data_IF_207392205751
#
_entry.id   IF_207392205751
#
_cell.length_a   1.000
_cell.length_b   1.000
_cell.length_c   1.000
_cell.angle_alpha   90.00
_cell.angle_beta   90.00
_cell.angle_gamma   90.00
#
_symmetry.space_group_name_H-M   'P 1'
#
loop_
_entity.id
_entity.type
_entity.pdbx_description
1 polymer ?
#
# COMPACT_ATOMS: atom_id res chain seq x y z
N UNK A 1 15.45 10.87 -9.41
CA UNK A 1 14.47 9.85 -8.31
C UNK A 1 14.22 10.67 -7.34
N UNK A 2 12.94 10.41 -7.00
CA UNK A 2 12.22 11.75 -5.96
C UNK A 2 12.28 10.49 -4.56
N UNK A 3 13.34 10.92 -3.57
CA UNK A 3 13.66 9.98 -2.44
C UNK A 3 12.11 10.24 -1.65
N UNK A 4 12.19 8.99 -1.18
CA UNK A 4 10.75 9.00 -0.20
C UNK A 4 10.84 9.99 1.05
N UNK A 5 9.59 10.70 1.42
CA UNK A 5 9.70 11.68 2.56
C UNK A 5 9.99 11.12 3.95
N UNK A 6 10.81 11.86 4.41
CA UNK A 6 10.92 11.54 6.35
C UNK A 6 10.32 10.73 7.20
N UNK A 7 10.17 10.00 7.25
CA UNK A 7 8.79 9.62 8.05
C UNK A 7 7.98 8.52 6.82
N UNK A 8 8.10 8.27 6.10
CA UNK A 8 7.51 7.52 5.38
C UNK A 8 7.21 5.95 5.42
N UNK A 9 8.13 5.35 6.65
CA UNK A 9 7.49 4.50 7.12
C UNK A 9 7.19 4.06 8.23
N UNK A 10 7.42 4.90 8.97
CA UNK A 10 6.58 5.04 10.25
C UNK A 10 5.57 5.90 10.38
N UNK A 11 4.92 6.58 9.21
CA UNK A 11 3.62 6.82 8.81
C UNK A 11 3.01 5.56 7.92
N UNK A 12 3.52 4.91 7.24
CA UNK A 12 2.74 3.16 6.66
C UNK A 12 2.75 2.25 7.67
N UNK A 13 3.47 2.37 8.67
CA UNK A 13 3.33 1.40 9.67
C UNK A 13 2.14 1.88 11.30
N UNK A 14 1.79 2.92 10.89
CA UNK A 14 0.30 3.57 11.61
C UNK A 14 -0.88 2.98 10.82
N UNK A 15 -0.89 3.54 9.63
CA UNK A 15 -1.80 3.06 8.60
C UNK A 15 -1.80 1.47 8.59
N UNK A 16 -0.76 0.78 8.56
CA UNK A 16 -1.05 -0.92 8.89
C UNK A 16 -1.26 -0.96 10.10
N UNK A 17 -2.01 -2.43 10.47
CA UNK A 17 -2.38 -2.69 11.33
C UNK A 17 -0.78 -3.09 12.12
N UNK A 18 -0.58 -2.39 13.08
CA UNK A 18 0.47 -2.52 14.12
C UNK A 18 0.71 -3.96 14.58
N UNK A 19 -0.24 -4.93 14.41
CA UNK A 19 -0.08 -6.16 14.47
C UNK A 19 0.77 -7.12 13.57
N UNK A 20 0.43 -6.53 12.29
CA UNK A 20 0.57 -7.59 11.15
C UNK A 20 1.92 -7.20 10.42
N UNK A 21 3.21 -7.41 10.96
CA UNK A 21 4.26 -6.65 9.84
C UNK A 21 4.82 -7.39 9.54
N UNK A 22 4.23 -8.97 9.55
CA UNK A 22 4.55 -10.04 8.13
C UNK A 22 3.48 -9.88 6.89
N UNK A 23 2.76 -9.42 7.27
CA UNK A 23 1.87 -9.30 6.00
C UNK A 23 2.08 -8.32 5.26
N UNK A 24 2.42 -7.03 6.20
CA UNK A 24 3.04 -5.93 5.22
C UNK A 24 4.43 -6.29 4.98
N UNK A 25 4.88 -6.88 4.94
CA UNK A 25 6.05 -7.21 4.29
C UNK A 25 5.91 -7.81 2.97
N UNK A 26 5.06 -8.87 3.01
CA UNK A 26 4.78 -9.45 1.85
C UNK A 26 3.98 -8.48 0.60
N UNK A 27 2.93 -7.92 1.45
CA UNK A 27 2.26 -6.53 0.38
C UNK A 27 3.26 -5.97 -0.46
N UNK A 28 4.52 -5.27 0.45
CA UNK A 28 5.07 -4.52 0.42
C UNK A 28 6.49 -5.15 -1.40
N UNK A 29 6.71 -6.43 -0.71
CA UNK A 29 7.43 -7.25 -1.95
C UNK A 29 6.47 -7.56 -3.29
N UNK A 30 5.09 -7.68 -2.57
CA UNK A 30 4.45 -7.99 -4.28
C UNK A 30 3.98 -6.71 -4.95
N UNK A 31 4.24 -5.45 -4.37
CA UNK A 31 3.78 -4.23 -4.87
C UNK A 31 5.45 -3.72 -5.43
N UNK A 32 6.46 -4.57 -5.37
CA UNK A 32 7.54 -4.08 -6.02
C UNK A 32 7.51 -4.62 -8.03
N UNK A 33 6.38 -5.94 -7.69
CA UNK A 33 6.31 -7.09 -8.78
C UNK A 33 5.53 -6.12 -10.03
N UNK A 34 4.91 -5.31 -9.25
CA UNK A 34 3.81 -4.58 -10.37
C UNK A 34 4.98 -3.73 -11.55
N UNK A 35 4.45 -3.50 -12.68
CA UNK A 35 4.60 -2.65 -13.72
C UNK A 35 4.29 -0.75 -13.28
N UNK A 36 5.15 -0.02 -13.40
CA UNK A 36 4.98 1.12 -13.26
C UNK A 36 3.33 1.78 -13.13
N UNK A 37 2.79 1.24 -14.00
CA UNK A 37 1.41 1.43 -14.48
C UNK A 37 0.42 1.21 -13.03
N UNK A 38 0.74 -0.34 -13.08
CA UNK A 38 0.34 -1.15 -11.91
C UNK A 38 0.91 -0.50 -10.93
N UNK A 39 1.67 0.09 -10.08
CA UNK A 39 2.40 0.25 -8.90
C UNK A 39 1.62 1.91 -8.89
N UNK A 40 1.37 2.65 -9.99
CA UNK A 40 0.69 4.01 -9.96
C UNK A 40 -0.98 3.73 -9.99
N UNK A 41 -1.25 2.73 -10.81
CA UNK A 41 -2.93 2.61 -9.93
C UNK A 41 -2.86 2.09 -8.45
N UNK A 42 -2.17 1.24 -7.69
CA UNK A 42 -2.24 0.77 -6.73
C UNK A 42 -2.03 2.35 -5.55
N UNK A 43 -0.80 2.46 -5.99
CA UNK A 43 -1.02 4.04 -5.09
C UNK A 43 -1.89 4.90 -4.99
N UNK A 44 -2.89 4.83 -6.72
CA UNK A 44 -3.85 5.25 -6.32
C UNK A 44 -4.75 5.51 -5.56
N UNK A 45 -5.35 3.92 -5.51
CA UNK A 45 -6.05 3.00 -4.45
C UNK A 45 -5.95 3.49 -3.50
N UNK A 46 -4.64 3.21 -2.97
CA UNK A 46 -4.18 3.84 -1.37
C UNK A 46 -4.68 4.70 -0.94
N UNK A 47 -4.20 5.58 -1.81
CA UNK A 47 -4.33 6.89 -1.42
C UNK A 47 -6.01 7.65 -1.40
N UNK A 48 -7.03 7.14 -2.22
CA UNK A 48 -7.70 7.46 -2.01
C UNK A 48 -8.78 6.64 -0.73
N UNK A 49 -7.96 5.30 -0.45
CA UNK A 49 -8.81 4.99 0.56
C UNK A 49 -8.52 5.52 2.13
N UNK A 50 -7.15 6.21 2.06
CA UNK A 50 -6.49 6.86 3.43
C UNK A 50 -7.75 8.32 3.03
N UNK A 51 -7.64 8.74 1.84
CA UNK A 51 -8.83 9.95 2.17
C UNK A 51 -9.73 10.17 3.02
N UNK A 52 -10.80 8.81 1.84
CA UNK A 52 -12.33 8.56 2.39
C UNK A 52 -12.26 7.84 3.79
N UNK A 53 -11.43 7.54 4.61
CA UNK A 53 -11.46 6.83 6.02
C UNK A 53 -10.31 6.59 7.45
N UNK A 54 -10.88 7.19 8.04
CA UNK A 54 -9.81 7.30 9.32
C UNK A 54 -9.33 5.85 10.09
N UNK A 55 -10.28 4.63 9.39
CA UNK A 55 -9.75 3.52 9.54
C UNK A 55 -8.61 2.81 9.46
N UNK A 56 -7.69 2.47 10.14
CA UNK A 56 -6.50 1.36 9.72
C UNK A 56 -6.72 0.73 8.47
N UNK A 57 -6.14 0.84 7.05
CA UNK A 57 -6.10 -0.02 6.52
C UNK A 57 -5.39 -1.15 6.73
N UNK A 58 -6.03 -2.38 6.28
CA UNK A 58 -5.88 -3.68 6.57
C UNK A 58 -5.25 -4.33 5.57
N UNK A 59 -4.41 -5.44 5.72
CA UNK A 59 -3.54 -6.07 4.68
C UNK A 59 -4.38 -6.58 3.79
N UNK A 60 -5.88 -6.90 3.98
CA UNK A 60 -6.80 -8.16 2.75
C UNK A 60 -6.83 -6.50 1.92
N UNK A 61 -7.28 -5.51 2.12
CA UNK A 61 -7.58 -4.16 1.83
C UNK A 61 -6.47 -4.46 0.87
N UNK A 62 -5.24 -3.99 1.14
CA UNK A 62 -3.99 -3.90 0.28
C UNK A 62 -3.79 -4.86 -0.74
N UNK A 63 -3.97 -5.99 -0.56
CA UNK A 63 -4.36 -7.65 -1.07
C UNK A 63 -5.07 -7.39 -2.31
N UNK A 64 -6.36 -6.55 -2.16
CA UNK A 64 -7.51 -6.31 -3.06
C UNK A 64 -7.22 -5.27 -4.16
N UNK A 65 -6.53 -4.25 -3.65
CA UNK A 65 -5.70 -3.14 -4.49
C UNK A 65 -5.03 -3.76 -5.47
N UNK A 66 -3.85 -4.70 -4.49
CA UNK A 66 -2.55 -4.90 -6.05
C UNK A 66 -3.47 -5.92 -6.46
N UNK A 67 -4.39 -6.74 -6.34
CA UNK A 67 -5.04 -7.79 -7.36
C UNK A 67 -5.82 -7.21 -8.67
N UNK A 68 -6.14 -5.78 -8.38
CA UNK A 68 -7.10 -4.60 -9.09
C UNK A 68 -6.16 -4.04 -9.72
N UNK A 69 -4.91 -3.22 -9.00
CA UNK A 69 -3.48 -3.44 -10.46
C UNK A 69 -3.28 -4.16 -11.05
N UNK A 70 -3.07 -5.25 -10.50
CA UNK A 70 -2.24 -6.76 -11.97
C UNK A 70 -3.36 -7.13 -13.10
N UNK A 71 -4.53 -6.99 -12.51
CA UNK A 71 -5.51 -6.92 -13.88
C UNK A 71 -5.27 -5.45 -14.60
N UNK A 72 -4.57 -5.76 -15.87
CA UNK A 72 -4.42 -5.00 -16.93
C UNK A 72 -6.03 -4.46 -17.59
#
# INVERSE_FOLDING_TARGET
>A
MSELPDGFADDLARILDRNDHEAAAEIIEAATMLDDVGLKRFMRMFAHRVRESDRPVSADELRGFLQQAARR
#
